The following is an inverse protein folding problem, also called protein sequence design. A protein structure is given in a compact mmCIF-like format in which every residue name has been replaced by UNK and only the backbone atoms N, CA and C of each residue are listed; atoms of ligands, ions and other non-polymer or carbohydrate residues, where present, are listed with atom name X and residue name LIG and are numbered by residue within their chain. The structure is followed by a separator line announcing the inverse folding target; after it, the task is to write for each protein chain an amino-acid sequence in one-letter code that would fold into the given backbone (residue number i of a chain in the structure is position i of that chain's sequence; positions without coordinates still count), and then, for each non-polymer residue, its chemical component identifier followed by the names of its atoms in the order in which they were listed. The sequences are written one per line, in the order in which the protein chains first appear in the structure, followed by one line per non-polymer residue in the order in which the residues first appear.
data_IF_527579118594
#
_entry.id   IF_527579118594
#
_cell.length_a   1.000
_cell.length_b   1.000
_cell.length_c   1.000
_cell.angle_alpha   90.00
_cell.angle_beta   90.00
_cell.angle_gamma   90.00
#
_symmetry.space_group_name_H-M   'P 1'
#
loop_
_entity.id
_entity.type
_entity.pdbx_description
1 polymer ?
#
# COMPACT_ATOMS: atom_id res chain seq x y z
N UNK A 1 -13.99 0.05 25.90
CA UNK A 1 -14.92 -0.38 24.54
C UNK A 1 -15.34 0.84 24.48
N UNK A 2 -14.73 1.49 22.87
CA UNK A 2 -15.05 2.60 22.24
C UNK A 2 -16.42 2.76 21.19
N UNK A 3 -16.94 4.10 21.63
CA UNK A 3 -18.29 3.69 20.80
C UNK A 3 -18.96 3.89 19.72
N UNK A 4 -17.82 3.71 18.88
CA UNK A 4 -17.31 3.30 17.29
C UNK A 4 -18.18 1.83 17.23
N UNK A 5 -17.65 1.19 17.85
CA UNK A 5 -18.24 -0.22 18.02
C UNK A 5 -19.78 -0.62 18.14
N UNK A 6 -20.20 0.39 18.13
CA UNK A 6 -21.86 -0.05 18.14
C UNK A 6 -22.84 0.96 16.72
N UNK A 7 -21.84 1.81 16.45
CA UNK A 7 -22.78 2.56 15.38
C UNK A 7 -22.67 1.93 13.76
N UNK A 8 -23.70 1.77 13.29
CA UNK A 8 -23.76 1.04 11.95
C UNK A 8 -23.08 1.11 11.03
N UNK A 9 -22.39 2.49 10.86
CA UNK A 9 -22.04 3.25 9.71
C UNK A 9 -20.23 2.64 9.85
N UNK A 10 -19.56 2.64 11.64
CA UNK A 10 -18.58 1.70 11.35
C UNK A 10 -18.09 0.17 11.91
N UNK A 11 -18.95 -0.31 12.00
CA UNK A 11 -19.06 -1.34 11.49
C UNK A 11 -19.21 -1.69 10.10
N UNK A 12 -20.09 -1.53 9.54
CA UNK A 12 -20.15 -1.59 7.95
C UNK A 12 -19.02 -1.02 7.28
N UNK A 13 -18.12 -0.46 8.24
CA UNK A 13 -16.80 -0.10 7.55
C UNK A 13 -15.52 -0.93 7.94
N UNK A 14 -15.94 -1.45 9.13
CA UNK A 14 -14.64 -2.27 9.78
C UNK A 14 -15.01 -3.77 8.25
N UNK A 15 -16.10 -4.06 8.30
CA UNK A 15 -16.76 -5.42 7.47
C UNK A 15 -16.00 -4.98 5.69
N UNK A 16 -16.21 -3.99 5.56
CA UNK A 16 -15.53 -3.51 4.17
C UNK A 16 -13.87 -3.86 4.05
N UNK A 17 -13.18 -3.46 5.02
CA UNK A 17 -12.19 -3.46 5.22
C UNK A 17 -11.62 -5.04 5.55
N UNK A 18 -12.51 -5.97 5.89
CA UNK A 18 -12.25 -7.28 6.15
C UNK A 18 -12.37 -8.02 5.26
N UNK A 19 -13.38 -7.97 4.11
CA UNK A 19 -14.20 -8.45 3.13
C UNK A 19 -12.89 -7.95 2.04
N UNK A 20 -12.17 -7.07 2.15
CA UNK A 20 -10.84 -6.61 1.36
C UNK A 20 -9.29 -7.02 1.69
N UNK A 21 -9.27 -7.94 2.76
CA UNK A 21 -8.23 -8.18 3.49
C UNK A 21 -8.71 -9.89 2.86
N UNK A 22 -9.99 -10.44 3.06
CA UNK A 22 -10.30 -11.76 2.03
C UNK A 22 -10.34 -11.78 0.92
N UNK A 23 -10.81 -10.67 0.07
CA UNK A 23 -10.68 -10.96 -1.43
C UNK A 23 -8.82 -10.99 -1.93
N UNK A 24 -8.06 -10.49 -1.04
CA UNK A 24 -6.53 -10.05 -1.19
C UNK A 24 -6.11 -11.14 -0.98
N UNK A 25 -6.36 -12.33 -0.12
CA UNK A 25 -5.98 -13.06 0.82
C UNK A 25 -4.65 -12.80 1.21
N UNK A 26 -5.10 -11.68 2.18
CA UNK A 26 -4.23 -11.00 3.20
C UNK A 26 -3.35 -11.70 4.31
N UNK A 27 -4.22 -12.53 4.41
CA UNK A 27 -3.88 -14.01 5.76
C UNK A 27 -4.72 -15.19 6.23
N UNK A 28 -4.42 -16.23 6.67
CA UNK A 28 -4.72 -17.26 6.90
C UNK A 28 -5.22 -17.60 8.67
N UNK A 29 -6.71 -18.05 8.82
CA UNK A 29 -6.76 -18.39 10.21
C UNK A 29 -5.82 -19.65 11.08
N UNK A 30 -5.13 -19.80 11.59
CA UNK A 30 -4.63 -20.89 11.82
C UNK A 30 -4.49 -21.08 13.45
N UNK A 31 -3.76 -22.45 13.78
CA UNK A 31 -3.90 -22.79 15.45
C UNK A 31 -2.31 -22.06 15.31
N UNK A 32 -2.27 -21.03 17.03
CA UNK A 32 -1.20 -20.77 16.58
C UNK A 32 0.41 -21.74 17.11
N UNK A 33 1.17 -22.02 16.05
CA UNK A 33 2.31 -22.56 16.62
C UNK A 33 3.32 -22.62 17.92
N UNK A 34 3.65 -23.31 18.17
CA UNK A 34 4.48 -23.66 19.84
C UNK A 34 5.14 -22.06 19.95
N UNK A 35 4.95 -21.07 20.85
CA UNK A 35 5.90 -20.21 21.49
C UNK A 35 5.67 -18.96 20.51
N UNK A 36 4.32 -19.15 19.72
CA UNK A 36 3.98 -17.67 19.13
C UNK A 36 3.18 -16.80 19.88
N UNK A 37 4.05 -15.18 19.62
CA UNK A 37 3.76 -14.41 20.21
C UNK A 37 2.77 -13.12 19.27
N UNK A 38 1.79 -13.52 19.17
CA UNK A 38 1.02 -13.13 18.06
C UNK A 38 0.64 -11.34 18.28
N UNK A 39 1.35 -10.45 17.35
CA UNK A 39 1.17 -9.26 17.19
C UNK A 39 -0.56 -8.84 17.36
N UNK A 40 -0.86 -8.00 18.61
CA UNK A 40 -1.83 -7.50 18.55
C UNK A 40 -2.66 -6.36 17.44
N UNK A 41 -3.50 -6.28 17.23
CA UNK A 41 -4.21 -5.93 15.91
C UNK A 41 -5.46 -4.69 16.77
N UNK A 42 -5.62 -3.21 15.86
CA UNK A 42 -6.17 -2.33 16.97
C UNK A 42 -7.20 -1.54 15.31
N UNK A 43 -8.45 -1.03 15.44
CA UNK A 43 -8.62 -0.12 14.89
C UNK A 43 -8.97 0.87 14.38
N UNK A 44 -8.13 1.76 13.81
CA UNK A 44 -8.21 3.14 13.03
C UNK A 44 -9.91 3.82 12.37
N UNK A 45 -9.98 4.89 12.78
CA UNK A 45 -11.87 5.47 12.21
C UNK A 45 -11.20 6.56 11.35
N UNK A 46 -11.18 6.84 10.66
CA UNK A 46 -11.57 8.22 10.06
C UNK A 46 -12.83 8.39 9.43
N UNK A 47 -13.07 9.44 9.56
CA UNK A 47 -14.56 10.42 8.84
C UNK A 47 -13.76 11.08 7.37
N UNK A 48 -14.40 10.66 5.99
CA UNK A 48 -14.32 11.43 5.02
C UNK A 48 -14.99 12.42 4.74
N UNK A 49 -14.58 14.02 4.88
CA UNK A 49 -15.86 14.65 4.79
C UNK A 49 -15.54 15.11 3.53
N UNK A 50 -16.93 15.76 2.79
CA UNK A 50 -17.00 16.30 1.54
C UNK A 50 -16.54 17.68 1.50
N UNK A 51 -16.62 18.13 0.72
CA UNK A 51 -16.39 20.01 0.21
C UNK A 51 -16.71 20.61 1.66
N UNK A 52 -17.95 20.34 1.88
CA UNK A 52 -18.99 21.45 2.71
C UNK A 52 -18.99 20.65 3.93
N UNK A 53 -18.02 19.38 4.27
CA UNK A 53 -17.94 19.78 5.37
C UNK A 53 -18.57 18.41 6.13
N UNK A 54 -19.12 18.02 5.50
CA UNK A 54 -20.29 16.85 5.84
C UNK A 54 -19.69 15.35 5.92
N UNK A 55 -20.10 14.77 6.87
CA UNK A 55 -19.09 13.47 6.78
C UNK A 55 -19.97 12.95 5.23
N UNK A 56 -19.37 12.01 4.29
CA UNK A 56 -19.21 11.43 3.50
C UNK A 56 -19.32 10.30 3.34
N UNK A 57 -18.31 9.93 4.07
CA UNK A 57 -18.24 8.23 4.40
C UNK A 57 -17.01 7.65 5.91
N UNK A 58 -17.31 6.90 6.57
CA UNK A 58 -16.48 6.17 7.30
C UNK A 58 -15.76 5.52 6.94
N UNK A 59 -14.39 5.55 7.33
CA UNK A 59 -13.51 4.63 7.37
C UNK A 59 -12.57 3.76 8.20
N UNK A 60 -12.93 3.02 8.43
CA UNK A 60 -12.15 1.79 9.15
C UNK A 60 -11.20 0.93 8.35
N UNK A 61 -9.70 1.11 9.19
CA UNK A 61 -8.51 0.40 8.44
C UNK A 61 -8.31 -0.57 9.89
N UNK A 62 -7.44 -1.54 9.84
CA UNK A 62 -7.25 -2.69 10.77
C UNK A 62 -5.44 -2.24 10.52
N UNK A 63 -4.38 -2.00 11.68
CA UNK A 63 -3.32 -2.20 11.78
C UNK A 63 -3.09 -2.87 12.92
N UNK A 64 -1.53 -3.17 13.09
CA UNK A 64 -0.66 -3.37 14.04
C UNK A 64 -1.15 -2.36 15.18
N UNK A 65 -1.38 -3.28 16.27
CA UNK A 65 -1.64 -2.68 17.82
C UNK A 65 -0.21 -1.27 18.18
N UNK A 66 0.71 -2.00 17.49
CA UNK A 66 2.30 -0.73 17.67
C UNK A 66 2.39 -0.08 16.62
N UNK A 67 2.50 1.49 17.12
CA UNK A 67 2.99 2.74 15.98
C UNK A 67 4.78 2.27 15.38
N UNK A 68 4.89 2.39 14.67
CA UNK A 68 6.25 2.44 14.43
C UNK A 68 6.11 3.94 13.35
N UNK A 69 7.17 4.84 14.22
CA UNK A 69 7.83 6.24 13.46
C UNK A 69 8.74 6.07 12.64
N UNK A 70 9.31 4.35 12.43
CA UNK A 70 10.41 4.44 11.32
C UNK A 70 10.25 3.77 10.25
N UNK A 71 10.12 3.90 9.11
CA UNK A 71 9.98 3.17 7.71
C UNK A 71 11.38 2.65 7.05
N UNK A 72 11.07 1.32 6.81
CA UNK A 72 12.69 1.03 6.28
C UNK A 72 12.28 1.31 4.73
N UNK A 73 11.27 1.98 4.57
CA UNK A 73 11.20 1.91 2.69
C UNK A 73 12.19 3.20 2.41
N UNK A 74 12.28 3.31 1.25
CA UNK A 74 13.10 4.77 0.35
C UNK A 74 11.94 5.75 -0.25
N UNK A 75 11.98 6.93 0.44
CA UNK A 75 10.93 7.33 0.55
C UNK A 75 11.28 8.67 -0.14
N UNK A 76 10.89 9.46 -1.15
CA UNK A 76 11.16 10.14 -2.33
C UNK A 76 11.39 11.21 -1.53
N UNK A 77 12.33 12.33 -1.40
CA UNK A 77 12.10 13.26 -0.89
C UNK A 77 10.99 14.88 -1.86
N UNK A 78 10.87 15.68 -1.28
CA UNK A 78 10.29 16.70 -1.94
C UNK A 78 11.02 17.34 -2.82
N UNK A 79 12.17 17.37 -2.73
CA UNK A 79 13.41 18.12 -3.99
C UNK A 79 13.31 17.39 -4.96
N UNK A 80 13.40 15.99 -4.63
CA UNK A 80 13.41 14.98 -5.77
C UNK A 80 11.94 15.17 -6.88
N UNK A 81 10.73 15.18 -5.87
CA UNK A 81 9.81 15.19 -6.95
C UNK A 81 10.07 16.39 -7.82
N UNK A 82 10.58 17.89 -7.02
CA UNK A 82 10.70 19.34 -7.36
C UNK A 82 11.55 19.08 -8.75
N UNK A 83 12.65 18.33 -8.81
CA UNK A 83 13.61 18.01 -10.14
C UNK A 83 12.90 17.35 -11.14
N UNK A 84 12.27 15.98 -10.54
CA UNK A 84 11.58 15.68 -11.74
C UNK A 84 10.48 16.51 -12.43
N UNK A 85 9.87 17.37 -11.67
CA UNK A 85 8.70 18.42 -12.60
C UNK A 85 9.48 19.23 -12.97
N UNK A 86 10.26 19.86 -12.66
CA UNK A 86 11.10 20.89 -13.57
C UNK A 86 11.91 20.01 -14.80
N UNK A 87 12.62 18.71 -14.42
CA UNK A 87 12.53 17.86 -16.08
C UNK A 87 11.90 17.78 -16.81
N UNK A 88 10.66 17.52 -16.57
CA UNK A 88 9.14 16.75 -17.33
C UNK A 88 8.66 18.35 -18.16
N UNK A 89 8.66 19.57 -17.21
CA UNK A 89 8.02 20.61 -17.91
C UNK A 89 9.32 21.12 -19.19
N UNK A 90 10.86 20.59 -18.80
CA UNK A 90 12.09 21.36 -19.66
C UNK A 90 11.95 20.50 -21.27
N UNK A 91 11.77 19.35 -20.59
CA UNK A 91 11.51 17.83 -21.61
C UNK A 91 10.05 17.94 -22.23
N UNK A 92 8.84 18.81 -21.64
CA UNK A 92 7.67 18.35 -22.68
C UNK A 92 6.78 17.46 -22.60
N UNK A 93 7.35 16.66 -21.16
CA UNK A 93 6.64 15.07 -20.67
C UNK A 93 5.45 15.58 -20.12
N UNK A 94 4.41 15.10 -20.37
CA UNK A 94 2.99 15.16 -19.85
C UNK A 94 3.41 13.84 -18.39
N UNK A 95 3.15 14.23 -17.56
CA UNK A 95 3.37 13.66 -16.06
C UNK A 95 1.80 12.99 -15.11
N UNK A 96 1.36 12.15 -15.25
CA UNK A 96 0.28 11.06 -14.68
C UNK A 96 0.60 10.86 -12.86
N UNK A 97 -0.46 11.25 -12.26
CA UNK A 97 -0.15 10.53 -10.95
C UNK A 97 -1.30 9.53 -10.56
N UNK A 98 -0.75 8.36 -10.28
CA UNK A 98 -1.49 6.81 -9.85
C UNK A 98 -1.53 6.64 -8.05
N UNK A 99 -2.43 6.66 -7.51
CA UNK A 99 -2.63 6.31 -5.92
C UNK A 99 -3.22 4.65 -6.18
N UNK A 100 -2.16 4.32 -5.18
CA UNK A 100 -2.44 2.55 -5.41
C UNK A 100 -3.21 2.40 -3.92
N UNK A 101 -4.36 1.87 -4.25
CA UNK A 101 -5.64 1.28 -3.36
C UNK A 101 -4.93 -0.09 -2.84
N UNK A 102 -4.99 0.61 -1.00
CA UNK A 102 -4.18 -0.19 -0.61
C UNK A 102 -2.83 -1.02 -1.18
N UNK A 103 -1.68 -0.51 -1.38
CA UNK A 103 -0.64 -0.45 -1.80
C UNK A 103 0.26 -1.59 -0.92
N UNK A 104 -0.27 -1.19 0.75
CA UNK A 104 0.81 -2.29 1.52
C UNK A 104 -0.29 -3.43 1.97
N UNK A 105 -1.21 -3.62 1.53
CA UNK A 105 -2.22 -5.44 1.05
C UNK A 105 -1.53 -5.61 -0.43
N UNK A 106 -0.78 -4.70 -1.67
CA UNK A 106 0.50 -5.48 -2.67
C UNK A 106 1.66 -6.43 -1.79
N UNK A 107 1.92 -5.82 -1.19
CA UNK A 107 3.57 -6.32 -0.72
C UNK A 107 3.59 -7.77 0.06
N UNK A 108 4.01 -8.39 -0.55
CA UNK A 108 4.23 -9.92 0.56
C UNK A 108 5.20 -9.84 1.64
N UNK A 109 4.76 -10.04 2.39
CA UNK A 109 5.76 -10.48 3.54
C UNK A 109 7.13 -11.91 3.25
N UNK A 110 7.62 -11.81 3.79
CA UNK A 110 8.59 -13.64 3.48
C UNK A 110 8.84 -13.83 5.03
N UNK A 111 8.68 -12.93 6.25
CA UNK A 111 8.39 -13.28 7.38
C UNK A 111 7.48 -13.79 7.71
N UNK A 112 7.52 -14.80 8.76
CA UNK A 112 6.37 -15.40 9.60
C UNK A 112 5.54 -14.58 10.72
N UNK A 113 5.08 -13.72 10.09
CA UNK A 113 4.16 -13.15 11.41
C UNK A 113 2.51 -13.32 11.59
N UNK A 114 2.24 -13.36 12.56
CA UNK A 114 1.16 -13.53 13.50
C UNK A 114 0.53 -12.70 14.02
N UNK A 115 -0.96 -12.40 14.16
CA UNK A 115 -1.46 -11.62 14.51
C UNK A 115 -2.73 -11.94 15.31
N UNK A 116 -3.28 -10.96 16.54
CA UNK A 116 -4.59 -11.38 17.28
C UNK A 116 -5.92 -10.79 16.24
N UNK A 117 -6.96 -11.48 16.04
CA UNK A 117 -7.88 -11.85 15.26
C UNK A 117 -8.36 -10.30 15.01
N UNK A 118 -9.36 -9.62 14.74
CA UNK A 118 -9.62 -8.47 14.83
C UNK A 118 -10.29 -8.29 15.88
N UNK A 119 -10.63 -6.72 17.04
CA UNK A 119 -11.30 -6.62 17.91
C UNK A 119 -12.63 -6.72 17.31
N UNK A 120 -13.37 -7.44 18.36
CA UNK A 120 -15.04 -7.62 18.02
C UNK A 120 -15.48 -8.46 16.71
N UNK A 121 -14.45 -9.22 16.13
CA UNK A 121 -14.84 -9.89 15.04
C UNK A 121 -13.96 -11.24 15.45
N UNK A 122 -13.35 -11.78 16.70
CA UNK A 122 -13.47 -13.05 16.71
C UNK A 122 -14.09 -13.94 16.09
N UNK A 123 -13.43 -15.03 15.93
CA UNK A 123 -14.42 -16.61 15.74
C UNK A 123 -14.74 -17.11 17.02
N UNK A 124 -16.15 -17.18 16.48
CA UNK A 124 -16.75 -17.96 17.82
C UNK A 124 -16.50 -19.63 18.07
N UNK A 125 -16.29 -19.88 17.08
CA UNK A 125 -15.84 -21.36 16.75
C UNK A 125 -13.90 -21.72 17.33
N UNK A 126 -13.53 -20.80 17.14
CA UNK A 126 -12.05 -20.81 16.95
C UNK A 126 -11.52 -19.14 17.82
N UNK A 127 -11.82 -19.01 18.95
CA UNK A 127 -11.38 -18.18 19.82
C UNK A 127 -9.72 -17.95 20.01
N UNK A 128 -9.09 -18.95 20.30
CA UNK A 128 -7.84 -18.85 20.48
C UNK A 128 -7.04 -19.20 19.01
N UNK A 129 -7.67 -19.20 17.95
CA UNK A 129 -6.64 -19.30 16.67
C UNK A 129 -6.19 -17.44 16.34
N UNK A 130 -5.22 -17.54 15.53
CA UNK A 130 -4.28 -16.06 14.58
C UNK A 130 -3.84 -16.31 13.88
N UNK A 131 -4.39 -14.99 13.26
CA UNK A 131 -4.20 -14.50 11.64
C UNK A 131 -2.71 -14.93 11.22
N UNK A 132 -2.24 -15.66 10.13
CA UNK A 132 -0.82 -15.97 9.53
C UNK A 132 -1.13 -14.98 8.82
N UNK A 133 -0.17 -13.57 8.58
CA UNK A 133 0.02 -12.92 7.40
C UNK A 133 0.55 -13.07 6.45
N UNK A 134 -0.25 -13.51 5.10
CA UNK A 134 0.94 -13.71 3.66
C UNK A 134 0.99 -12.47 3.29
N UNK A 135 0.59 -11.19 3.49
CA UNK A 135 0.83 -10.18 2.79
C UNK A 135 0.66 -8.95 4.22
N UNK A 136 1.44 -7.73 3.58
CA UNK A 136 1.90 -6.69 4.65
C UNK A 136 0.68 -6.11 5.29
N UNK A 137 0.69 -6.12 6.34
CA UNK A 137 -0.91 -5.23 7.38
C UNK A 137 -0.05 -4.29 7.41
N UNK A 138 -1.14 -2.60 7.59
CA UNK A 138 -0.69 -1.64 8.43
C UNK A 138 -0.23 -1.33 9.26
N UNK A 139 0.88 -0.66 9.53
CA UNK A 139 1.49 -0.18 10.61
C UNK A 139 2.67 -1.46 10.94
N UNK A 140 2.95 -2.41 10.42
CA UNK A 140 3.88 -3.45 10.40
C UNK A 140 5.02 -2.60 9.58
N UNK A 141 6.13 -2.25 10.71
CA UNK A 141 7.49 -1.52 10.31
C UNK A 141 8.06 -2.11 8.73
N UNK A 142 7.33 -3.12 8.55
CA UNK A 142 8.42 -3.96 7.01
C UNK A 142 6.77 -3.55 5.44
N UNK A 143 5.93 -3.32 5.88
CA UNK A 143 4.98 -2.90 4.86
C UNK A 143 5.48 -2.18 4.06
N UNK A 144 5.44 -0.92 4.36
CA UNK A 144 6.12 0.01 2.96
C UNK A 144 7.27 -0.64 2.09
N UNK A 145 8.16 -1.42 2.49
CA UNK A 145 9.55 -1.99 2.59
C UNK A 145 8.95 -3.03 1.39
N UNK A 146 7.76 -4.10 1.95
CA UNK A 146 7.62 -5.04 1.70
C UNK A 146 6.56 -4.95 -0.32
N UNK A 147 6.16 -3.48 0.20
CA UNK A 147 5.60 -2.74 -1.08
C UNK A 147 6.50 -2.21 -2.08
N UNK A 148 7.09 -1.96 -1.46
CA UNK A 148 7.94 -0.94 -2.38
C UNK A 148 8.91 -2.00 -3.00
N UNK A 149 9.33 -3.21 -2.67
CA UNK A 149 10.08 -4.26 -3.12
C UNK A 149 9.46 -4.83 -4.33
N UNK A 150 8.03 -5.24 -4.07
CA UNK A 150 7.38 -5.98 -5.29
C UNK A 150 7.56 -4.52 -6.47
N UNK A 151 6.80 -3.59 -6.20
CA UNK A 151 7.04 -2.64 -7.27
C UNK A 151 8.23 -2.41 -7.84
N UNK A 152 9.80 -2.53 -7.36
CA UNK A 152 10.58 -2.77 -7.73
C UNK A 152 10.65 -3.38 -8.41
N UNK A 153 10.44 -4.64 -7.96
CA UNK A 153 10.56 -6.31 -8.57
C UNK A 153 9.67 -6.03 -9.74
N UNK A 154 8.20 -5.81 -10.28
CA UNK A 154 7.97 -5.25 -11.19
C UNK A 154 8.32 -4.45 -12.44
N UNK A 155 8.94 -3.20 -12.04
CA UNK A 155 9.52 -2.36 -12.61
C UNK A 155 10.69 -2.53 -13.09
N UNK A 156 11.74 -3.72 -12.57
CA UNK A 156 13.16 -4.01 -13.32
C UNK A 156 12.61 -4.92 -14.14
N UNK A 157 11.70 -5.86 -14.18
CA UNK A 157 10.98 -7.04 -15.05
C UNK A 157 10.50 -6.16 -16.26
N UNK A 158 9.94 -5.15 -16.10
CA UNK A 158 9.35 -4.78 -17.40
C UNK A 158 10.72 -3.90 -17.84
N UNK A 159 11.64 -3.97 -17.92
CA UNK A 159 12.84 -3.68 -18.26
C UNK A 159 13.42 -1.82 -18.07
N UNK A 160 12.46 -1.72 -16.86
CA UNK A 160 13.34 -0.56 -16.43
C UNK A 160 14.33 -0.53 -15.94
N UNK A 161 15.14 0.90 -15.20
CA UNK A 161 16.18 0.87 -14.99
C UNK A 161 16.17 1.57 -13.68
N UNK A 162 16.78 1.30 -12.37
CA UNK A 162 16.66 2.05 -11.07
C UNK A 162 17.86 2.99 -11.27
N UNK A 163 17.42 4.52 -10.16
CA UNK A 163 18.41 5.40 -10.48
C UNK A 163 19.83 4.98 -9.40
N UNK A 164 20.92 5.62 -9.74
CA UNK A 164 21.97 5.08 -9.12
C UNK A 164 22.28 5.78 -7.71
N UNK A 165 21.39 6.68 -7.72
CA UNK A 165 21.42 7.92 -6.55
C UNK A 165 20.04 7.88 -5.68
N UNK A 166 19.21 7.69 -6.71
CA UNK A 166 17.75 8.04 -5.89
C UNK A 166 16.99 6.79 -6.71
N UNK A 167 16.81 5.52 -5.26
CA UNK A 167 15.89 4.01 -5.34
C UNK A 167 14.66 4.71 -5.43
N UNK A 168 14.07 5.59 -5.24
CA UNK A 168 12.33 6.02 -5.38
C UNK A 168 12.46 6.11 -7.40
N UNK A 169 13.47 6.52 -8.12
CA UNK A 169 13.52 7.02 -9.70
C UNK A 169 14.01 5.58 -10.16
N UNK A 170 13.10 5.70 -11.65
CA UNK A 170 13.26 4.39 -12.31
C UNK A 170 13.20 5.18 -14.00
N UNK A 171 13.67 4.46 -15.18
CA UNK A 171 13.32 5.16 -16.20
C UNK A 171 13.67 4.13 -16.95
N UNK A 172 13.35 4.09 -18.41
CA UNK A 172 13.40 3.20 -19.66
C UNK A 172 13.18 4.14 -20.93
N UNK A 173 14.22 3.72 -21.77
CA UNK A 173 14.49 4.07 -23.13
C UNK A 173 14.31 3.10 -24.49
N UNK A 174 13.17 3.05 -24.94
CA UNK A 174 12.67 2.29 -25.88
C UNK A 174 12.78 3.26 -27.04
N UNK A 175 13.65 2.73 -28.08
CA UNK A 175 13.27 3.46 -29.80
C UNK A 175 13.48 5.23 -29.24
N UNK A 176 14.85 5.74 -28.59
CA UNK A 176 14.57 6.99 -28.09
C UNK A 176 13.43 7.76 -27.79
N UNK A 177 12.91 6.76 -27.64
CA UNK A 177 11.57 6.96 -26.46
C UNK A 177 12.06 6.90 -25.07
N UNK A 178 11.47 7.72 -23.98
CA UNK A 178 12.02 7.60 -22.63
C UNK A 178 10.64 8.01 -21.73
N UNK A 179 10.44 6.91 -20.54
CA UNK A 179 9.61 6.74 -19.34
C UNK A 179 10.36 6.86 -18.59
N UNK A 180 9.69 8.23 -17.49
CA UNK A 180 10.13 7.93 -16.54
C UNK A 180 8.74 7.32 -15.23
N UNK A 181 9.41 7.12 -13.80
CA UNK A 181 8.83 6.70 -12.70
C UNK A 181 9.24 6.84 -11.33
N UNK A 182 8.12 7.89 -10.71
CA UNK A 182 9.20 8.13 -9.68
C UNK A 182 8.06 7.45 -8.71
N UNK A 183 8.24 7.01 -7.54
CA UNK A 183 7.62 5.95 -5.93
C UNK A 183 7.99 7.00 -5.28
N UNK A 184 6.87 7.40 -4.81
CA UNK A 184 6.19 8.64 -3.26
C UNK A 184 5.44 7.51 -2.47
N UNK A 185 5.90 6.43 -1.30
CA UNK A 185 4.86 5.63 -0.92
C UNK A 185 3.79 4.80 -1.43
N UNK A 186 2.49 5.45 -1.61
CA UNK A 186 1.85 4.56 -2.09
C UNK A 186 1.23 5.81 -3.41
N UNK A 187 1.52 6.55 -3.69
CA UNK A 187 1.89 7.32 -4.53
C UNK A 187 2.90 7.05 -6.13
N UNK A 188 2.38 6.92 -6.89
CA UNK A 188 3.36 6.40 -8.37
C UNK A 188 3.40 7.83 -9.20
N UNK A 189 4.19 8.64 -9.49
CA UNK A 189 4.22 9.83 -10.34
C UNK A 189 5.13 9.17 -11.79
N UNK A 190 4.63 9.54 -12.85
CA UNK A 190 4.92 8.69 -13.99
C UNK A 190 4.87 9.73 -15.53
N UNK A 191 5.62 9.53 -16.58
CA UNK A 191 5.46 10.28 -17.57
C UNK A 191 6.38 10.01 -18.64
N UNK A 192 6.82 10.48 -19.63
CA UNK A 192 7.72 10.28 -20.86
C UNK A 192 7.13 11.22 -21.93
N UNK A 193 8.14 10.94 -22.89
CA UNK A 193 8.53 11.45 -24.15
C UNK A 193 6.97 11.00 -25.27
N UNK A 194 6.56 9.38 -24.92
CA UNK A 194 5.59 8.99 -25.73
C UNK A 194 4.38 8.81 -24.88
N UNK A 195 3.20 9.18 -25.23
CA UNK A 195 1.86 9.55 -24.58
C UNK A 195 1.28 7.57 -24.54
N UNK A 196 1.69 7.17 -25.97
CA UNK A 196 1.35 5.62 -25.91
C UNK A 196 2.45 4.66 -24.77
N UNK A 197 3.35 4.98 -24.70
CA UNK A 197 4.15 4.45 -23.92
C UNK A 197 3.56 4.67 -22.46
N UNK A 198 3.24 5.75 -22.30
CA UNK A 198 2.98 6.28 -20.52
C UNK A 198 1.46 5.69 -20.22
N UNK A 199 0.46 5.50 -21.24
CA UNK A 199 -0.60 5.03 -21.49
C UNK A 199 -0.61 3.48 -21.33
N UNK A 200 0.28 2.55 -21.90
CA UNK A 200 0.63 0.81 -22.14
C UNK A 200 1.64 0.90 -20.12
N UNK A 201 2.17 1.43 -20.04
CA UNK A 201 2.56 1.57 -18.83
C UNK A 201 1.37 1.62 -17.52
N UNK A 202 0.50 2.62 -17.88
CA UNK A 202 -0.55 2.69 -17.09
C UNK A 202 -1.40 1.29 -16.72
N UNK A 203 -2.25 1.17 -18.04
CA UNK A 203 -2.56 -0.33 -18.54
C UNK A 203 -2.09 -1.38 -17.78
N UNK A 204 -0.70 -1.44 -17.53
CA UNK A 204 0.42 -2.65 -17.30
C UNK A 204 0.29 -2.30 -15.55
N UNK A 205 0.49 -1.68 -15.24
CA UNK A 205 0.39 -1.63 -13.73
C UNK A 205 -1.24 -1.79 -12.97
N UNK A 206 -2.17 -1.30 -14.06
CA UNK A 206 -3.55 -2.00 -13.38
C UNK A 206 -3.83 -3.43 -13.60
N UNK A 207 -3.71 -3.84 -14.54
CA UNK A 207 -3.37 -5.36 -13.73
C UNK A 207 -3.08 -6.11 -13.19
N UNK A 208 -1.53 -5.66 -12.93
CA UNK A 208 -0.84 -6.09 -11.77
C UNK A 208 -0.58 -5.69 -10.68
N UNK A 209 -1.14 -4.35 -10.17
CA UNK A 209 -1.08 -3.85 -9.44
C UNK A 209 -2.24 -3.04 -8.66
#
# INVERSE_FOLDING_TARGET
MSHASSDPNWVNAMHEELENFERNHVWDLVEPPPNCRPIGTKWVFKNKQGEDGMVVRNKARLKEGIDYEETFAPVARLEAITILLAFAASKGFKLQQMDVKAAFLNGFIEEEVYVRQPPGFESARFPDRVYKLRKALYGLKHAPRAWYARLKSFLLKSGFVMGSVDKTLFFVSRGGDTTIVRIYVDDIIFGGSSHALVSSFAERMSERI
#
